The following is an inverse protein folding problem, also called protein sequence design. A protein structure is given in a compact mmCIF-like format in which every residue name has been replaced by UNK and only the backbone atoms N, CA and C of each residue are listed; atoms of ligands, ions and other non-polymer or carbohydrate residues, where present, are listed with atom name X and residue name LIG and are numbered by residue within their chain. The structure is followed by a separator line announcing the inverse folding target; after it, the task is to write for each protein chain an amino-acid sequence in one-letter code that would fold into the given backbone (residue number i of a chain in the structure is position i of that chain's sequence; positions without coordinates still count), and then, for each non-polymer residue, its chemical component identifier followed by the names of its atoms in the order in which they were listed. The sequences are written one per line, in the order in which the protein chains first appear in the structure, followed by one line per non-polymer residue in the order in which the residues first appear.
data_IF_304894975060
#
_entry.id   IF_304894975060
#
_cell.length_a   1.000
_cell.length_b   1.000
_cell.length_c   1.000
_cell.angle_alpha   90.00
_cell.angle_beta   90.00
_cell.angle_gamma   90.00
#
_symmetry.space_group_name_H-M   'P 1'
#
loop_
_entity.id
_entity.type
_entity.pdbx_description
1 polymer ?
#
# COMPACT_ATOMS: atom_id res chain seq x y z
N UNK A 1 -15.60 -4.48 3.05
CA UNK A 1 -14.56 -4.41 1.87
C UNK A 1 -14.04 -6.03 1.88
N UNK A 2 -13.87 -6.80 2.72
CA UNK A 2 -12.78 -7.46 3.23
C UNK A 2 -13.23 -9.16 2.24
N UNK A 3 -14.52 -9.63 2.34
CA UNK A 3 -14.77 -10.53 1.51
C UNK A 3 -14.81 -10.41 -0.01
N UNK A 4 -14.90 -9.16 -0.41
CA UNK A 4 -14.52 -8.64 -2.24
C UNK A 4 -13.17 -8.51 -2.03
N UNK A 5 -11.71 -8.28 -1.38
CA UNK A 5 -10.79 -8.00 -1.87
C UNK A 5 -9.94 -9.09 -1.30
N UNK A 6 -8.61 -8.56 -1.95
CA UNK A 6 -7.50 -10.01 -1.81
C UNK A 6 -5.96 -9.12 -2.01
N UNK A 7 -5.42 -9.36 -1.11
CA UNK A 7 -3.78 -8.85 -1.27
C UNK A 7 -3.22 -10.13 -1.96
N UNK A 8 -2.23 -9.60 -3.10
CA UNK A 8 -1.88 -10.05 -3.96
C UNK A 8 -0.12 -9.60 -3.94
N UNK A 9 0.90 -10.71 -3.19
CA UNK A 9 2.20 -10.42 -3.29
C UNK A 9 3.00 -11.02 -4.73
N UNK A 10 4.06 -10.28 -4.94
CA UNK A 10 5.08 -10.58 -5.94
C UNK A 10 6.60 -10.36 -5.44
N UNK A 11 7.54 -11.17 -5.73
CA UNK A 11 8.79 -10.82 -5.85
C UNK A 11 9.47 -9.82 -6.85
N UNK A 12 9.93 -9.44 -6.39
CA UNK A 12 11.10 -8.55 -7.45
C UNK A 12 11.80 -9.46 -8.51
N UNK A 13 12.05 -8.91 -9.33
CA UNK A 13 12.48 -9.85 -10.57
C UNK A 13 11.74 -10.40 -11.12
N UNK A 14 10.13 -10.89 -10.82
CA UNK A 14 9.44 -11.56 -11.13
C UNK A 14 9.28 -11.28 -13.22
N UNK A 15 8.51 -12.01 -13.93
CA UNK A 15 8.55 -11.43 -15.34
C UNK A 15 7.00 -10.38 -15.06
N UNK A 16 7.34 -9.66 -15.68
CA UNK A 16 5.90 -8.73 -15.86
C UNK A 16 4.54 -9.16 -16.32
N UNK A 17 4.98 -10.02 -17.46
CA UNK A 17 3.72 -10.96 -18.16
C UNK A 17 3.06 -11.86 -16.91
N UNK A 18 3.91 -12.33 -16.37
CA UNK A 18 3.44 -13.63 -15.06
C UNK A 18 2.39 -12.82 -14.24
N UNK A 19 2.98 -11.66 -13.72
CA UNK A 19 2.06 -10.57 -12.55
C UNK A 19 0.91 -10.17 -13.08
N UNK A 20 1.21 -10.20 -14.50
CA UNK A 20 -0.64 -9.25 -15.34
C UNK A 20 -0.89 -10.46 -15.37
N UNK A 21 -0.33 -11.79 -15.86
CA UNK A 21 -1.59 -12.94 -16.49
C UNK A 21 -2.28 -13.43 -14.67
N UNK A 22 -1.63 -13.32 -13.44
CA UNK A 22 -1.97 -13.77 -12.23
C UNK A 22 -3.27 -12.56 -11.71
N UNK A 23 -3.01 -11.13 -11.94
CA UNK A 23 -3.97 -10.49 -11.79
C UNK A 23 -5.05 -10.36 -12.56
N UNK A 24 -5.15 -11.02 -14.12
CA UNK A 24 -6.02 -10.45 -14.76
C UNK A 24 -7.11 -11.93 -14.32
N UNK A 25 -6.71 -13.31 -14.15
CA UNK A 25 -7.02 -14.01 -13.16
C UNK A 25 -7.93 -13.63 -12.07
N UNK A 26 -8.07 -13.00 -11.60
CA UNK A 26 -8.69 -12.40 -10.76
C UNK A 26 -9.62 -11.61 -11.07
N UNK A 27 -9.99 -10.68 -12.11
CA UNK A 27 -10.47 -9.88 -12.75
C UNK A 27 -10.96 -8.81 -11.73
N UNK A 28 -9.99 -8.28 -11.34
CA UNK A 28 -10.30 -7.12 -10.60
C UNK A 28 -10.94 -5.71 -11.27
N UNK A 29 -12.05 -5.45 -10.65
CA UNK A 29 -12.10 -4.12 -11.33
C UNK A 29 -11.52 -3.16 -10.75
N UNK A 30 -11.03 -2.80 -9.67
CA UNK A 30 -10.26 -1.79 -9.04
C UNK A 30 -8.45 -2.64 -8.82
N UNK A 31 -7.39 -1.92 -8.84
CA UNK A 31 -6.04 -2.66 -8.44
C UNK A 31 -5.64 -1.27 -7.84
N UNK A 32 -5.48 -1.59 -6.40
CA UNK A 32 -4.59 -1.35 -5.41
C UNK A 32 -3.35 -1.39 -5.91
N UNK A 33 -2.02 -0.67 -6.24
CA UNK A 33 -0.77 -0.65 -6.00
C UNK A 33 0.31 -0.45 -5.05
N UNK A 34 0.99 -0.63 -4.10
CA UNK A 34 2.19 0.34 -3.36
C UNK A 34 3.50 0.35 -4.38
N UNK A 35 3.71 1.73 -4.31
CA UNK A 35 4.80 1.91 -4.96
C UNK A 35 6.00 2.54 -4.29
N UNK A 36 7.41 2.01 -4.52
CA UNK A 36 8.28 2.11 -3.90
C UNK A 36 9.32 2.24 -4.71
N UNK A 37 10.36 3.13 -4.47
CA UNK A 37 11.78 3.15 -5.07
C UNK A 37 12.29 1.68 -5.93
N UNK A 38 12.33 1.10 -5.03
CA UNK A 38 12.81 -0.59 -5.81
C UNK A 38 11.93 -0.89 -6.32
N UNK A 39 10.14 -0.71 -6.34
CA UNK A 39 9.36 -1.44 -7.63
C UNK A 39 8.92 -0.51 -8.52
N UNK A 40 8.94 1.03 -8.84
CA UNK A 40 8.68 1.68 -9.44
C UNK A 40 8.86 1.34 -10.91
N UNK A 41 10.00 0.94 -11.36
CA UNK A 41 10.46 0.33 -12.96
C UNK A 41 9.38 -0.56 -13.25
N UNK A 42 8.94 -1.59 -12.38
CA UNK A 42 8.42 -2.92 -12.51
C UNK A 42 6.64 -2.27 -12.56
N UNK A 43 6.44 -1.61 -11.64
CA UNK A 43 5.12 -1.22 -11.38
C UNK A 43 4.96 -0.57 -13.06
N UNK A 44 5.61 -0.03 -12.86
CA UNK A 44 5.05 1.19 -14.71
C UNK A 44 4.83 0.40 -15.58
N UNK A 45 5.91 -0.69 -15.79
CA UNK A 45 5.63 -1.94 -16.80
C UNK A 45 4.06 -2.44 -16.53
N UNK A 46 3.83 -3.02 -15.37
CA UNK A 46 2.91 -3.71 -14.81
C UNK A 46 1.78 -3.05 -15.30
N UNK A 47 1.50 -1.62 -14.98
CA UNK A 47 0.21 -0.74 -15.09
C UNK A 47 0.49 -0.28 -17.01
N UNK A 48 1.10 -0.08 -17.45
CA UNK A 48 1.35 -0.25 -18.96
C UNK A 48 0.81 -0.97 -19.62
N UNK A 49 1.01 -2.07 -18.93
CA UNK A 49 0.76 -3.30 -20.25
C UNK A 49 -1.10 -4.11 -19.40
N UNK A 50 -1.20 -3.29 -18.33
CA UNK A 50 -2.73 -3.68 -18.11
C UNK A 50 -3.68 -2.78 -18.28
N UNK A 51 -3.18 -1.42 -18.58
CA UNK A 51 -3.60 -0.58 -19.67
C UNK A 51 -3.87 -0.36 -20.91
N UNK A 52 -3.05 -1.64 -21.41
CA UNK A 52 -2.69 -1.92 -23.23
C UNK A 52 -4.69 -3.08 -23.16
N UNK A 53 -4.06 -4.15 -22.54
CA UNK A 53 -4.79 -5.20 -22.10
C UNK A 53 -6.06 -5.26 -21.83
N UNK A 54 -6.21 -4.92 -20.56
CA UNK A 54 -7.43 -4.38 -19.92
C UNK A 54 -7.97 -2.89 -19.36
N UNK A 55 -8.10 -1.85 -20.02
CA UNK A 55 -8.12 -0.94 -20.11
C UNK A 55 -9.46 -0.19 -18.67
N UNK A 56 -10.35 -1.27 -19.07
CA UNK A 56 -11.47 -0.94 -17.77
C UNK A 56 -10.91 -1.15 -16.37
N UNK A 57 -9.66 -1.85 -16.00
CA UNK A 57 -9.52 -1.77 -14.50
C UNK A 57 -9.39 -0.85 -13.90
N UNK A 58 -9.80 -0.35 -13.44
CA UNK A 58 -8.93 1.11 -11.90
C UNK A 58 -7.64 1.03 -11.44
N UNK A 59 -7.18 1.19 -11.82
CA UNK A 59 -5.42 1.61 -11.34
C UNK A 59 -5.47 3.07 -10.02
N UNK A 60 -5.38 2.09 -8.93
CA UNK A 60 -4.83 3.17 -8.13
C UNK A 60 -3.79 3.17 -7.18
N UNK A 61 -2.83 4.09 -7.60
CA UNK A 61 -1.85 3.96 -6.79
C UNK A 61 -1.17 4.65 -5.50
N UNK A 62 -0.18 4.06 -4.48
CA UNK A 62 0.10 4.62 -3.18
C UNK A 62 1.56 4.74 -2.88
N UNK A 63 1.97 4.96 -2.20
CA UNK A 63 3.01 4.84 -1.36
C UNK A 63 3.80 6.04 -1.68
N UNK A 64 5.36 5.77 -0.55
CA UNK A 64 6.02 6.71 -0.68
C UNK A 64 6.62 7.38 -1.98
N UNK A 65 6.75 6.49 -2.77
CA UNK A 65 7.48 6.74 -4.11
C UNK A 65 6.72 8.08 -4.93
N UNK A 66 5.10 7.73 -4.98
CA UNK A 66 3.96 8.27 -5.77
C UNK A 66 3.60 9.63 -5.14
N UNK A 67 4.12 9.92 -3.74
CA UNK A 67 3.07 10.70 -2.83
C UNK A 67 4.55 12.23 -3.16
N UNK A 68 5.63 12.29 -3.64
CA UNK A 68 5.97 13.21 -3.75
C UNK A 68 5.89 13.52 -5.58
N UNK A 69 6.06 14.52 -6.08
CA UNK A 69 6.51 14.95 -7.64
C UNK A 69 5.45 14.30 -8.81
N UNK A 70 4.04 14.17 -7.79
CA UNK A 70 3.61 12.85 -8.94
C UNK A 70 3.30 13.13 -10.25
N UNK A 71 2.89 14.61 -10.34
CA UNK A 71 2.65 15.56 -11.91
C UNK A 71 3.67 14.83 -12.77
N UNK A 72 4.71 14.40 -12.26
CA UNK A 72 6.33 14.34 -13.30
C UNK A 72 6.64 13.14 -13.40
N UNK A 73 6.17 11.96 -12.56
CA UNK A 73 6.13 10.60 -12.80
C UNK A 73 5.19 9.66 -13.69
N UNK A 74 6.16 9.28 -14.64
CA UNK A 74 5.24 8.85 -15.89
C UNK A 74 4.51 7.66 -14.87
N UNK A 75 4.46 6.77 -13.58
CA UNK A 75 3.56 6.03 -13.41
C UNK A 75 2.55 6.43 -13.17
N UNK A 76 2.61 7.48 -12.40
CA UNK A 76 1.52 8.73 -12.11
C UNK A 76 0.39 9.06 -13.32
N UNK A 77 1.37 9.28 -14.70
CA UNK A 77 0.62 9.87 -16.24
C UNK A 77 -0.32 8.53 -16.26
N UNK A 78 -0.27 7.32 -16.16
CA UNK A 78 -0.88 6.14 -16.55
C UNK A 78 -1.61 5.43 -15.52
N UNK A 79 -1.54 5.66 -14.56
CA UNK A 79 -2.79 5.40 -13.79
C UNK A 79 -4.04 6.33 -13.62
N UNK A 80 -5.02 5.38 -13.57
CA UNK A 80 -6.47 6.34 -13.39
C UNK A 80 -6.48 7.28 -11.78
N UNK A 81 -5.32 7.00 -10.55
CA UNK A 81 -6.05 7.25 -9.37
C UNK A 81 -4.42 7.66 -8.89
N UNK A 82 -4.26 8.38 -8.24
CA UNK A 82 -2.87 8.56 -7.21
C UNK A 82 -3.57 9.10 -5.53
N UNK A 83 -3.08 8.18 -5.03
CA UNK A 83 -3.16 8.63 -2.96
C UNK A 83 -2.01 8.96 -2.77
N UNK A 84 -2.26 10.16 -2.31
CA UNK A 84 -0.57 10.08 -2.08
C UNK A 84 -0.33 10.46 -0.31
N UNK A 85 0.69 10.59 0.22
CA UNK A 85 0.82 10.35 1.46
C UNK A 85 0.34 9.37 2.24
N UNK A 86 -1.18 9.81 3.66
CA UNK A 86 -1.57 8.39 4.25
C UNK A 86 -2.86 8.02 3.19
N UNK A 87 -2.39 7.13 3.36
CA UNK A 87 -3.38 5.91 2.05
C UNK A 87 -4.75 5.50 3.11
N UNK A 88 -4.78 5.55 4.25
CA UNK A 88 -5.59 4.09 5.03
C UNK A 88 -7.31 4.72 4.86
N UNK A 89 -7.33 5.85 5.17
CA UNK A 89 -8.52 6.46 4.96
C UNK A 89 -9.53 6.88 3.81
N UNK A 90 -8.35 7.41 2.83
CA UNK A 90 -8.23 8.22 1.56
C UNK A 90 -8.93 7.11 0.19
N UNK A 91 -8.35 5.95 0.39
CA UNK A 91 -8.00 4.20 -0.14
C UNK A 91 -9.12 3.53 -0.10
N UNK A 92 -10.05 3.38 0.92
CA UNK A 92 -10.99 3.47 1.25
C UNK A 92 -11.94 3.67 1.14
N UNK A 93 -12.04 4.90 1.26
CA UNK A 93 -12.95 6.37 0.91
C UNK A 93 -13.34 5.93 -1.04
N UNK A 94 -12.16 6.29 -1.54
CA UNK A 94 -11.84 6.26 -3.10
C UNK A 94 -12.63 4.93 -3.81
N UNK A 95 -12.28 3.37 -3.08
CA UNK A 95 -12.81 2.48 -3.66
C UNK A 95 -13.80 2.54 -3.48
N UNK A 96 -14.35 2.90 -2.34
CA UNK A 96 -16.38 2.61 -1.69
C UNK A 96 -16.66 3.49 -3.09
N UNK A 97 -16.22 4.97 -3.40
CA UNK A 97 -17.13 5.62 -4.52
C UNK A 97 -17.38 5.22 -5.68
N UNK A 98 -15.93 4.79 -6.34
CA UNK A 98 -15.42 3.57 -7.68
C UNK A 98 -16.40 2.57 -7.68
N UNK A 99 -17.06 1.96 -6.66
CA UNK A 99 -17.64 0.89 -6.40
C UNK A 99 -19.25 1.32 -6.37
N UNK A 100 -19.72 2.49 -6.10
CA UNK A 100 -21.31 3.30 -6.38
C UNK A 100 -21.14 3.61 -7.83
N UNK A 101 -20.35 3.78 -8.91
CA UNK A 101 -19.47 3.91 -9.92
C UNK A 101 -19.83 5.60 -9.98
N UNK A 102 -19.05 6.27 -9.03
CA UNK A 102 -18.71 7.64 -9.02
C UNK A 102 -17.29 7.60 -9.36
N UNK A 103 -17.27 8.99 -10.22
CA UNK A 103 -15.65 8.88 -10.55
C UNK A 103 -15.48 10.46 -10.17
N UNK A 104 -14.04 10.33 -8.89
CA UNK A 104 -13.48 11.50 -8.48
C UNK A 104 -12.70 12.14 -9.55
N UNK A 105 -13.02 13.51 -9.84
CA UNK A 105 -12.48 14.71 -10.91
C UNK A 105 -11.10 14.80 -10.60
N UNK A 106 -10.42 14.78 -9.21
CA UNK A 106 -9.21 14.90 -8.99
C UNK A 106 -8.45 13.25 -9.08
N UNK A 107 -7.75 13.38 -10.27
CA UNK A 107 -6.83 12.07 -10.21
C UNK A 107 -5.55 11.71 -9.31
N UNK A 108 -5.20 12.95 -8.48
CA UNK A 108 -3.99 12.81 -7.20
C UNK A 108 -4.74 13.42 -6.26
N UNK A 109 -5.22 12.51 -5.32
CA UNK A 109 -6.09 12.50 -4.20
C UNK A 109 -5.15 13.03 -3.10
N UNK A 110 -4.92 13.94 -2.47
CA UNK A 110 -4.13 14.17 -0.82
C UNK A 110 -4.75 12.95 0.27
N UNK A 111 -3.82 12.23 0.85
CA UNK A 111 -3.85 11.46 1.55
C UNK A 111 -4.57 11.86 3.28
N UNK A 112 -5.53 11.89 3.95
CA UNK A 112 -5.83 12.03 5.09
C UNK A 112 -5.49 11.49 6.12
N UNK A 113 -4.86 12.12 7.14
CA UNK A 113 -3.91 11.57 8.02
C UNK A 113 -5.17 11.53 9.33
N UNK A 114 -4.74 9.79 8.97
CA UNK A 114 -5.98 9.05 10.19
C UNK A 114 -5.06 9.09 11.93
N UNK A 115 -6.45 9.37 12.30
CA UNK A 115 -5.84 9.01 13.64
C UNK A 115 -5.93 7.34 14.35
N UNK A 116 -4.35 7.25 14.64
CA UNK A 116 -4.35 5.90 14.59
C UNK A 116 -4.76 4.65 15.80
N UNK A 117 -5.05 5.20 16.47
CA UNK A 117 -6.52 4.34 17.28
C UNK A 117 -7.40 3.71 16.26
N UNK A 118 -7.98 4.50 15.34
CA UNK A 118 -8.89 3.97 14.36
C UNK A 118 -8.72 3.08 13.65
N UNK A 119 -7.51 2.84 13.17
CA UNK A 119 -6.55 1.79 12.32
C UNK A 119 -6.76 0.75 12.60
N UNK A 120 -6.98 -0.22 11.83
CA UNK A 120 -6.91 -2.00 11.84
C UNK A 120 -5.44 -2.01 11.98
N UNK A 121 -4.77 -2.41 12.77
CA UNK A 121 -3.73 -3.58 12.67
C UNK A 121 -3.73 -4.45 11.73
N UNK A 122 -2.91 -4.73 10.83
CA UNK A 122 -3.13 -5.52 9.45
C UNK A 122 -2.83 -7.23 10.20
N UNK A 123 -2.36 -7.46 11.51
CA UNK A 123 -1.01 -8.62 11.80
C UNK A 123 -1.92 -9.82 11.58
N UNK A 124 -3.01 -9.28 11.51
CA UNK A 124 -4.69 -11.02 11.20
C UNK A 124 -3.93 -11.18 10.29
N UNK A 125 -3.76 -10.84 9.15
CA UNK A 125 -3.76 -11.27 7.63
C UNK A 125 -2.15 -12.60 7.64
N UNK A 126 -1.28 -11.89 8.27
CA UNK A 126 0.01 -12.74 8.34
C UNK A 126 -0.47 -14.15 8.46
N UNK A 127 -0.03 -14.73 7.26
CA UNK A 127 -0.55 -16.37 7.25
C UNK A 127 0.83 -17.23 8.04
N UNK A 128 0.41 -18.33 8.38
CA UNK A 128 1.15 -19.22 9.38
C UNK A 128 2.87 -19.57 8.08
N UNK A 129 2.68 -19.56 6.90
CA UNK A 129 3.84 -19.44 6.11
C UNK A 129 4.71 -18.26 6.20
N UNK A 130 3.76 -17.35 6.20
CA UNK A 130 4.81 -15.60 6.46
C UNK A 130 5.30 -16.16 7.92
N UNK A 131 4.44 -16.28 8.78
CA UNK A 131 5.33 -16.38 10.23
C UNK A 131 6.50 -17.42 10.24
N UNK A 132 6.21 -18.65 9.22
CA UNK A 132 7.66 -19.93 9.73
C UNK A 132 9.03 -18.97 8.28
N UNK A 133 8.57 -18.32 7.41
CA UNK A 133 9.99 -17.94 5.73
C UNK A 133 10.16 -16.73 6.36
N UNK A 134 9.34 -15.71 6.77
CA UNK A 134 9.58 -14.19 6.32
C UNK A 134 10.04 -13.58 7.57
N UNK A 135 10.27 -12.57 7.63
CA UNK A 135 10.44 -11.25 8.68
C UNK A 135 9.09 -10.76 8.42
N UNK A 136 8.56 -11.09 9.90
CA UNK A 136 7.25 -9.92 10.21
C UNK A 136 7.45 -8.40 10.07
N UNK A 137 6.99 -7.50 9.58
CA UNK A 137 6.63 -6.06 9.53
C UNK A 137 5.73 -5.99 10.68
N UNK A 138 6.17 -4.74 11.38
CA UNK A 138 5.15 -3.85 12.65
C UNK A 138 5.60 -2.62 12.14
N UNK A 139 4.58 -1.87 12.98
CA UNK A 139 4.53 -0.52 12.59
C UNK A 139 4.70 -0.22 14.41
N UNK A 140 5.33 0.42 15.34
CA UNK A 140 5.28 1.06 16.23
C UNK A 140 4.85 2.64 16.07
N UNK A 141 4.97 3.42 15.43
CA UNK A 141 4.61 4.64 15.14
C UNK A 141 4.68 5.09 13.70
N UNK A 142 4.46 6.20 13.39
CA UNK A 142 4.65 6.58 11.75
C UNK A 142 5.38 8.01 12.37
N UNK A 143 5.84 8.26 11.00
CA UNK A 143 6.46 9.89 10.66
C UNK A 143 8.00 9.78 11.58
N UNK A 144 9.11 10.52 11.73
CA UNK A 144 10.26 10.69 12.10
C UNK A 144 10.04 11.70 12.89
N UNK A 145 11.03 12.02 13.90
CA UNK A 145 11.42 12.77 14.79
C UNK A 145 12.56 13.45 14.23
N UNK A 146 13.38 12.98 13.61
CA UNK A 146 15.20 13.37 12.89
C UNK A 146 14.82 13.71 11.54
N UNK A 147 15.32 14.97 11.62
CA UNK A 147 15.59 15.54 9.84
C UNK A 147 16.87 15.35 9.43
N UNK A 148 16.97 14.12 9.14
CA UNK A 148 18.19 13.37 8.06
C UNK A 148 17.91 14.07 6.54
N UNK A 149 18.77 14.76 6.05
CA UNK A 149 18.78 15.52 4.60
C UNK A 149 18.72 14.75 3.65
N UNK A 150 19.29 13.17 4.01
CA UNK A 150 18.59 12.31 2.66
C UNK A 150 17.14 11.47 2.81
N UNK A 151 16.61 11.78 4.09
CA UNK A 151 15.20 11.15 3.83
C UNK A 151 14.16 11.72 3.98
N UNK A 152 13.00 10.97 3.14
CA UNK A 152 11.62 11.35 2.88
C UNK A 152 10.85 11.65 4.47
N UNK A 153 11.21 10.88 5.54
CA UNK A 153 10.67 11.09 6.30
C UNK A 153 11.20 12.58 7.02
N UNK A 154 11.96 13.05 7.05
CA UNK A 154 12.48 13.62 7.45
C UNK A 154 11.77 15.53 7.58
N UNK A 155 10.68 15.14 6.31
CA UNK A 155 9.64 16.23 5.69
C UNK A 155 8.05 16.33 6.20
N UNK A 156 8.41 14.75 6.95
CA UNK A 156 7.27 14.83 8.58
C UNK A 156 7.90 14.92 9.52
N UNK A 157 8.29 15.87 10.64
CA UNK A 157 8.36 16.33 11.34
C UNK A 157 8.28 15.91 13.08
N UNK A 158 6.85 14.52 12.54
CA UNK A 158 5.99 14.10 13.87
C UNK A 158 6.04 12.66 13.91
N UNK A 159 5.99 12.42 14.98
CA UNK A 159 6.59 10.58 15.49
C UNK A 159 4.88 10.87 16.18
N UNK A 160 3.97 9.55 15.41
CA UNK A 160 2.49 9.35 15.87
C UNK A 160 3.04 7.85 16.76
N UNK A 161 2.56 7.60 17.80
CA UNK A 161 3.17 6.58 18.27
C UNK A 161 1.46 5.75 18.25
N UNK A 162 1.35 4.40 17.91
CA UNK A 162 0.17 3.72 18.48
C UNK A 162 0.42 3.49 20.07
N UNK A 163 -1.13 3.24 20.20
CA UNK A 163 -1.26 3.10 21.66
C UNK A 163 -0.35 1.83 22.22
N UNK A 164 0.79 1.88 23.69
CA UNK A 164 1.92 0.63 23.44
C UNK A 164 0.95 -0.57 23.80
N UNK A 165 -0.59 -0.34 24.90
CA UNK A 165 -0.91 -1.82 25.17
C UNK A 165 -1.23 -2.48 23.99
N UNK A 166 -2.07 -2.05 22.97
CA UNK A 166 -2.56 -2.17 21.55
C UNK A 166 -1.45 -3.00 20.94
N UNK A 167 -0.27 -2.32 20.81
CA UNK A 167 0.66 -2.66 20.31
C UNK A 167 1.44 -3.55 20.47
N UNK A 168 1.65 -3.97 21.94
CA UNK A 168 2.54 -4.86 22.82
C UNK A 168 1.10 -6.38 22.35
N UNK A 169 -0.02 -5.90 22.52
CA UNK A 169 -0.95 -6.92 22.56
C UNK A 169 -0.80 -7.77 20.94
N UNK A 170 -0.53 -6.91 20.26
CA UNK A 170 -0.47 -7.90 18.59
C UNK A 170 0.97 -8.21 18.82
N UNK A 171 2.01 -7.97 19.36
CA UNK A 171 3.22 -8.60 19.25
C UNK A 171 2.96 -10.06 20.06
N UNK A 172 2.61 -10.13 21.71
CA UNK A 172 2.45 -10.82 21.67
C UNK A 172 1.73 -11.82 21.37
N UNK A 173 0.84 -12.04 20.38
CA UNK A 173 -0.72 -12.59 19.73
C UNK A 173 0.74 -13.12 18.58
N UNK A 174 1.38 -12.39 17.76
CA UNK A 174 1.94 -12.44 16.82
C UNK A 174 3.50 -13.72 17.22
N UNK A 175 4.00 -13.63 18.25
CA UNK A 175 4.81 -14.27 19.17
C UNK A 175 4.58 -15.57 19.76
N UNK A 176 3.31 -15.80 19.64
CA UNK A 176 2.32 -16.86 20.76
C UNK A 176 2.47 -17.87 19.05
N UNK A 177 2.06 -17.28 17.65
CA UNK A 177 1.78 -18.13 16.72
C UNK A 177 3.50 -18.28 15.98
N UNK A 178 4.51 -18.21 16.65
CA UNK A 178 5.76 -18.28 16.70
C UNK A 178 6.47 -17.55 15.91
N UNK A 179 6.47 -16.16 15.71
CA UNK A 179 7.10 -15.27 15.42
C UNK A 179 8.38 -15.26 15.90
N UNK A 180 9.52 -15.49 15.20
CA UNK A 180 10.95 -14.65 16.35
C UNK A 180 11.70 -14.03 15.57
N UNK A 181 10.88 -13.49 14.34
CA UNK A 181 11.86 -12.16 13.35
C UNK A 181 11.03 -11.06 13.25
N UNK A 182 11.37 -9.86 13.67
CA UNK A 182 10.20 -8.96 14.01
C UNK A 182 11.22 -7.54 13.08
N UNK A 183 11.04 -6.55 11.96
CA UNK A 183 11.30 -5.55 11.94
C UNK A 183 10.46 -4.42 12.03
N UNK A 184 10.74 -3.25 12.60
CA UNK A 184 9.97 -2.24 13.07
C UNK A 184 10.11 -0.95 11.86
#
# INVERSE_FOLDING_TARGET
FRDRSEILEFVIGQKTEEIVEKILARRPRILGLGVYIWNVEETTRIVAQLKTVAPDITIVLGGPEVSYEATEQRICALADYVVTGWGDVTFAWLVERLLHGETPQARIIPGVQAELKDLALPYSEYTDEDVRQRHIYIEASRGCPFKCEFCLSSLDKTAWPFELGRFLGELEILYARGVRRFKF
#
